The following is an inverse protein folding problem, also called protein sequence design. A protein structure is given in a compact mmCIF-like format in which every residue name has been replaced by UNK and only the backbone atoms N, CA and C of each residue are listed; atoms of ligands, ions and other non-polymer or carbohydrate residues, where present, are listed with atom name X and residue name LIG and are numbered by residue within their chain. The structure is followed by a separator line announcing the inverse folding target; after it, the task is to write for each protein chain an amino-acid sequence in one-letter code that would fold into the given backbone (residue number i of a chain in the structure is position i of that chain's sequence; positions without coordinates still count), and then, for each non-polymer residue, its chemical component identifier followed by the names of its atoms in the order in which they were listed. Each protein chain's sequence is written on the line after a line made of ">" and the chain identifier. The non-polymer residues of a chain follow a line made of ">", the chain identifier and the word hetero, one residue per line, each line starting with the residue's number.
data_IF_601325125825
#
_entry.id   IF_601325125825
#
_cell.length_a   1.000
_cell.length_b   1.000
_cell.length_c   1.000
_cell.angle_alpha   90.00
_cell.angle_beta   90.00
_cell.angle_gamma   90.00
#
_symmetry.space_group_name_H-M   'P 1'
#
loop_
_entity.id
_entity.type
_entity.pdbx_description
1 polymer ?
#
# COMPACT_ATOMS: atom_id res chain seq x y z
N UNK A 1 -59.21 -4.65 -25.04
CA UNK A 1 -59.09 -4.77 -23.70
C UNK A 1 -58.62 -5.55 -23.25
N UNK A 2 -56.95 -5.22 -22.98
CA UNK A 2 -55.82 -6.52 -22.53
C UNK A 2 -55.19 -6.05 -21.41
N UNK A 3 -55.27 -6.11 -19.93
CA UNK A 3 -54.38 -5.43 -19.11
C UNK A 3 -53.27 -6.37 -19.05
N UNK A 4 -52.23 -6.13 -19.45
CA UNK A 4 -50.95 -6.20 -19.50
C UNK A 4 -50.17 -6.07 -17.99
N UNK A 5 -50.11 -7.42 -17.24
CA UNK A 5 -49.34 -7.44 -15.94
C UNK A 5 -48.48 -6.50 -15.25
N UNK A 6 -48.78 -5.85 -14.44
CA UNK A 6 -47.79 -5.00 -13.43
C UNK A 6 -46.78 -5.57 -12.69
N UNK A 7 -47.08 -7.02 -12.66
CA UNK A 7 -46.36 -8.03 -11.72
C UNK A 7 -45.07 -8.00 -12.09
N UNK A 8 -44.64 -7.78 -13.02
CA UNK A 8 -42.65 -8.30 -13.41
C UNK A 8 -41.68 -7.51 -13.09
N UNK A 9 -42.14 -6.26 -12.60
CA UNK A 9 -41.21 -4.75 -12.19
C UNK A 9 -40.86 -5.17 -10.46
N UNK A 10 -41.07 -6.29 -9.38
CA UNK A 10 -40.90 -6.19 -8.26
C UNK A 10 -39.84 -7.04 -8.04
N UNK A 11 -38.66 -7.57 -9.02
CA UNK A 11 -37.78 -8.56 -8.23
C UNK A 11 -36.49 -8.22 -8.86
N UNK A 12 -35.94 -6.89 -8.50
CA UNK A 12 -34.74 -6.64 -8.04
C UNK A 12 -34.31 -5.88 -6.75
N UNK A 13 -34.96 -6.64 -5.80
CA UNK A 13 -34.92 -6.35 -4.55
C UNK A 13 -33.09 -7.35 -4.41
N UNK A 14 -32.29 -6.72 -4.87
CA UNK A 14 -30.96 -6.81 -4.09
C UNK A 14 -31.20 -6.98 -3.03
N UNK A 15 -30.93 -8.75 -2.41
CA UNK A 15 -30.80 -8.53 -0.66
C UNK A 15 -29.74 -7.80 -0.22
N UNK A 16 -29.26 -6.57 0.00
CA UNK A 16 -28.24 -6.21 0.96
C UNK A 16 -27.61 -7.09 2.03
N UNK A 17 -27.40 -8.20 1.82
CA UNK A 17 -26.82 -9.36 3.08
C UNK A 17 -26.00 -8.55 4.12
N UNK A 18 -26.27 -8.81 4.72
CA UNK A 18 -25.69 -8.19 6.05
C UNK A 18 -24.55 -9.35 5.78
N UNK A 19 -23.15 -8.43 6.19
CA UNK A 19 -21.75 -8.58 5.91
C UNK A 19 -21.41 -10.24 7.07
N UNK A 20 -21.21 -11.44 6.14
CA UNK A 20 -20.68 -12.10 6.58
C UNK A 20 -19.74 -12.24 7.78
N UNK A 21 -19.42 -12.14 9.22
CA UNK A 21 -18.63 -12.64 9.91
C UNK A 21 -17.30 -12.75 9.47
N UNK A 22 -16.71 -13.48 7.99
CA UNK A 22 -15.25 -13.83 7.85
C UNK A 22 -15.18 -11.99 7.54
N UNK A 23 -15.60 -11.66 6.54
CA UNK A 23 -15.44 -10.27 5.80
C UNK A 23 -15.14 -9.55 6.56
N UNK A 24 -16.13 -9.17 7.62
CA UNK A 24 -15.79 -8.47 8.64
C UNK A 24 -14.21 -8.06 9.82
N UNK A 25 -14.17 -9.99 9.92
CA UNK A 25 -13.20 -10.17 10.42
C UNK A 25 -11.98 -9.97 9.55
N UNK A 26 -11.34 -10.25 8.49
CA UNK A 26 -10.97 -9.83 7.33
C UNK A 26 -10.75 -9.07 7.68
N UNK A 27 -11.75 -7.43 6.86
CA UNK A 27 -11.64 -6.06 7.54
C UNK A 27 -10.84 -5.30 8.38
N UNK A 28 -11.19 -5.95 9.36
CA UNK A 28 -10.44 -5.43 10.96
C UNK A 28 -9.12 -5.98 11.17
N UNK A 29 -8.98 -7.40 10.36
CA UNK A 29 -7.72 -7.76 10.50
C UNK A 29 -6.59 -7.05 9.68
N UNK A 30 -7.18 -6.66 8.59
CA UNK A 30 -6.49 -6.09 7.33
C UNK A 30 -5.59 -5.04 7.63
N UNK A 31 -7.39 -3.84 8.21
CA UNK A 31 -6.88 -2.53 8.80
C UNK A 31 -6.09 -3.16 9.95
N UNK A 32 -5.73 -3.60 11.07
CA UNK A 32 -4.66 -3.67 11.71
C UNK A 32 -3.11 -3.70 11.61
N UNK A 33 -3.43 -4.94 10.55
CA UNK A 33 -1.86 -4.87 9.83
C UNK A 33 -1.11 -3.62 9.06
N UNK A 34 -2.31 -3.05 8.53
CA UNK A 34 -1.83 -1.76 7.94
C UNK A 34 -1.69 -1.16 8.50
N UNK A 35 -2.69 -0.51 9.75
CA UNK A 35 -1.89 0.25 10.79
C UNK A 35 -0.29 -0.16 11.92
N UNK A 36 -0.29 -1.21 11.71
CA UNK A 36 0.51 -1.69 12.09
C UNK A 36 2.03 -1.80 11.20
N UNK A 37 2.14 -1.46 10.35
CA UNK A 37 2.82 -1.38 8.98
C UNK A 37 3.43 -0.25 9.23
N UNK A 38 2.30 1.27 9.33
CA UNK A 38 2.55 2.53 9.80
C UNK A 38 4.09 3.06 10.31
N UNK A 39 4.09 2.99 11.58
CA UNK A 39 5.13 3.01 12.42
C UNK A 39 6.33 2.44 11.85
N UNK A 40 6.62 1.01 11.70
CA UNK A 40 7.70 0.94 10.57
C UNK A 40 8.41 1.32 9.43
N UNK A 41 7.45 1.96 8.96
CA UNK A 41 7.91 2.86 7.97
C UNK A 41 7.93 4.14 8.12
N UNK A 42 7.65 4.67 8.79
CA UNK A 42 7.43 5.88 9.10
C UNK A 42 9.15 5.92 10.24
N UNK A 43 8.81 5.20 11.31
CA UNK A 43 10.43 4.89 11.47
C UNK A 43 11.50 4.38 10.84
N UNK A 44 11.49 3.66 9.74
CA UNK A 44 12.73 3.36 9.02
C UNK A 44 13.21 4.84 7.72
N UNK A 45 11.97 5.65 7.45
CA UNK A 45 12.08 6.66 6.85
C UNK A 45 12.79 8.15 7.85
N UNK A 46 12.25 7.95 8.99
CA UNK A 46 12.86 8.44 10.38
C UNK A 46 14.54 8.91 10.35
N UNK A 47 15.05 7.33 10.39
CA UNK A 47 16.24 6.57 10.37
C UNK A 47 17.34 7.83 9.28
N UNK A 48 16.82 7.70 8.38
CA UNK A 48 17.36 8.92 7.16
C UNK A 48 17.41 10.22 7.26
N UNK A 49 15.88 11.09 7.74
CA UNK A 49 15.60 12.44 7.02
C UNK A 49 15.43 13.15 9.02
N UNK A 50 15.93 12.12 10.22
CA UNK A 50 15.75 12.95 11.39
C UNK A 50 17.47 13.75 11.84
N UNK A 51 18.35 13.32 10.48
CA UNK A 51 19.32 13.67 11.14
C UNK A 51 19.86 15.22 10.37
N UNK A 52 18.75 15.60 9.50
CA UNK A 52 18.56 16.60 8.83
C UNK A 52 17.90 18.30 10.05
N UNK A 53 18.96 19.17 10.17
CA UNK A 53 18.68 19.75 11.27
C UNK A 53 17.76 21.25 10.31
N UNK A 54 17.37 21.19 9.46
CA UNK A 54 16.30 21.91 8.70
C UNK A 54 16.11 21.68 7.23
N UNK A 55 14.50 22.14 6.48
CA UNK A 55 14.61 21.80 5.19
C UNK A 55 15.12 23.26 4.65
N UNK A 56 16.37 23.27 4.36
CA UNK A 56 16.57 24.71 3.53
C UNK A 56 17.08 23.85 1.92
N UNK A 57 16.30 24.75 1.00
CA UNK A 57 16.29 23.77 -0.12
C UNK A 57 17.19 24.85 -0.90
N UNK A 58 17.82 24.56 -0.83
CA UNK A 58 19.72 25.17 -1.13
C UNK A 58 20.25 23.96 -2.16
N UNK A 59 20.18 24.45 -3.24
CA UNK A 59 20.48 23.24 -4.36
C UNK A 59 21.86 22.81 -4.51
N UNK A 60 22.76 23.85 -4.01
CA UNK A 60 23.71 23.05 -3.52
C UNK A 60 24.54 23.03 -2.27
N UNK A 61 23.40 22.64 -1.26
CA UNK A 61 23.55 22.45 0.04
C UNK A 61 24.87 21.06 0.38
N UNK A 62 25.88 21.42 0.31
CA UNK A 62 27.39 20.74 0.72
C UNK A 62 26.72 20.18 2.24
N UNK A 63 25.74 20.13 2.97
CA UNK A 63 25.23 19.38 4.62
C UNK A 63 24.99 18.17 4.16
N UNK A 64 25.35 17.49 5.09
CA UNK A 64 24.52 16.05 5.34
C UNK A 64 23.14 15.87 4.73
N UNK A 65 22.60 17.02 4.38
CA UNK A 65 20.71 17.03 4.10
C UNK A 65 21.19 15.89 2.43
N UNK A 66 22.19 17.24 1.98
CA UNK A 66 22.41 16.64 0.14
C UNK A 66 22.80 15.39 0.01
N UNK A 67 23.77 14.94 1.27
CA UNK A 67 24.22 13.41 1.02
C UNK A 67 23.29 12.52 0.78
N UNK A 68 21.92 12.89 2.06
CA UNK A 68 20.84 11.63 1.87
C UNK A 68 19.91 11.83 1.06
N UNK A 69 19.73 13.25 0.29
CA UNK A 69 18.88 12.65 -0.78
C UNK A 69 19.73 11.68 -2.21
N UNK A 70 21.02 11.15 -1.74
CA UNK A 70 21.55 10.28 -2.75
C UNK A 70 21.11 8.87 -2.95
N UNK A 71 20.62 8.33 -3.66
CA UNK A 71 20.16 6.91 -4.15
C UNK A 71 21.07 6.16 -3.64
N UNK A 72 22.29 6.36 -2.90
CA UNK A 72 23.54 5.54 -1.97
C UNK A 72 22.83 4.95 -0.76
N UNK A 73 21.88 5.60 -0.55
CA UNK A 73 20.65 6.07 0.77
C UNK A 73 19.71 5.33 0.45
N UNK A 74 19.21 4.92 -0.51
CA UNK A 74 18.01 3.73 -0.53
C UNK A 74 18.06 2.83 0.16
N UNK A 75 17.00 2.49 1.12
CA UNK A 75 16.88 1.52 2.22
C UNK A 75 15.17 0.64 1.71
N UNK A 76 14.67 1.19 0.67
CA UNK A 76 13.57 0.84 -0.06
C UNK A 76 13.78 -0.40 -1.11
N UNK A 77 15.17 0.07 -1.74
CA UNK A 77 14.96 -1.10 -2.61
C UNK A 77 17.25 -0.87 -2.97
N UNK A 78 17.58 -1.56 -1.98
CA UNK A 78 18.93 -1.57 -1.85
C UNK A 78 19.87 -1.93 -3.09
N UNK A 79 20.68 -1.16 -3.97
CA UNK A 79 21.18 -1.69 -5.07
C UNK A 79 22.79 -0.59 -5.20
N UNK A 80 23.50 -1.95 -5.57
CA UNK A 80 25.53 -1.13 -5.37
C UNK A 80 25.39 -0.11 -6.86
N UNK A 81 26.23 0.77 -5.96
CA UNK A 81 26.31 1.19 -4.71
C UNK A 81 26.00 1.52 -3.55
N UNK A 82 25.70 0.57 -2.31
CA UNK A 82 24.80 1.31 -1.42
C UNK A 82 24.93 1.28 0.25
N UNK A 83 24.69 2.19 0.85
CA UNK A 83 25.14 2.74 2.41
C UNK A 83 23.82 2.48 3.07
N UNK A 84 24.00 1.93 4.20
CA UNK A 84 23.19 0.97 5.24
C UNK A 84 23.23 2.46 6.22
N UNK A 85 21.95 2.38 6.61
CA UNK A 85 21.19 3.11 7.38
C UNK A 85 20.45 2.60 8.37
N UNK A 86 21.37 2.84 9.84
CA UNK A 86 21.09 1.93 10.77
C UNK A 86 19.46 1.12 10.81
N UNK A 87 19.23 0.18 10.70
CA UNK A 87 18.13 -0.58 10.76
C UNK A 87 16.62 -0.36 9.81
N UNK A 88 17.24 1.06 9.00
CA UNK A 88 16.14 1.66 8.05
C UNK A 88 15.64 0.15 7.06
N UNK A 89 16.17 -0.45 6.36
CA UNK A 89 15.88 -1.73 5.68
C UNK A 89 14.99 -2.62 6.35
N UNK A 90 15.33 -2.82 7.20
CA UNK A 90 14.93 -3.97 8.64
C UNK A 90 13.60 -3.66 8.73
N UNK A 91 13.14 -2.66 9.21
CA UNK A 91 11.99 -1.81 9.63
C UNK A 91 11.23 -1.48 8.64
N UNK A 92 11.39 -1.45 7.38
CA UNK A 92 10.55 -1.19 6.05
C UNK A 92 10.27 -2.68 5.28
N UNK A 93 11.32 -3.58 5.30
CA UNK A 93 10.88 -4.82 5.01
C UNK A 93 9.67 -5.78 5.98
N UNK A 94 10.19 -5.56 7.00
CA UNK A 94 9.24 -5.74 8.01
C UNK A 94 8.01 -4.61 8.01
N UNK A 95 7.75 -4.03 7.50
CA UNK A 95 6.43 -2.90 7.22
C UNK A 95 5.67 -3.72 6.17
N UNK A 96 6.51 -3.83 4.57
CA UNK A 96 6.09 -4.15 3.62
C UNK A 96 5.68 -5.79 3.68
N UNK A 97 5.99 -7.02 4.45
CA UNK A 97 5.42 -8.08 4.37
C UNK A 97 4.15 -7.52 5.72
N UNK A 98 3.67 -6.88 6.61
CA UNK A 98 2.68 -6.68 7.10
C UNK A 98 1.52 -6.36 5.85
N UNK A 99 1.80 -4.97 5.12
CA UNK A 99 1.29 -4.98 3.65
C UNK A 99 0.73 -6.00 3.20
N UNK A 100 1.73 -7.25 2.15
CA UNK A 100 1.39 -7.98 1.71
C UNK A 100 0.28 -9.29 2.61
N UNK A 101 0.63 -9.54 3.86
CA UNK A 101 -0.26 -10.17 4.29
C UNK A 101 -1.80 -9.19 4.65
N UNK A 102 -1.64 -8.72 4.57
CA UNK A 102 -3.34 -7.76 4.49
C UNK A 102 -3.95 -7.42 3.17
N UNK A 103 -3.31 -7.64 1.88
CA UNK A 103 -3.50 -7.96 0.63
C UNK A 103 -4.59 -8.78 1.04
N UNK A 104 -3.78 -10.05 0.94
CA UNK A 104 -4.63 -11.43 1.45
C UNK A 104 -5.36 -11.65 1.97
N UNK A 105 -5.42 -11.07 3.41
CA UNK A 105 -6.79 -11.08 4.43
C UNK A 105 -7.76 -9.93 3.84
N UNK A 106 -7.86 -9.09 2.97
CA UNK A 106 -8.35 -8.16 2.58
C UNK A 106 -9.24 -9.17 1.52
N UNK A 107 -8.78 -9.50 0.84
CA UNK A 107 -9.11 -10.33 -0.26
C UNK A 107 -10.35 -11.26 0.19
N UNK A 108 -10.33 -11.41 1.22
CA UNK A 108 -11.25 -12.50 2.13
C UNK A 108 -12.53 -11.41 2.61
N UNK A 109 -12.47 -9.91 2.46
CA UNK A 109 -13.22 -9.47 2.44
C UNK A 109 -14.35 -9.41 1.65
N UNK A 110 -14.21 -9.59 0.51
CA UNK A 110 -14.63 -9.50 -0.89
C UNK A 110 -15.86 -10.55 -0.55
N UNK A 111 -16.96 -10.22 -1.05
CA UNK A 111 -18.13 -11.07 -1.15
C UNK A 111 -17.75 -12.26 -2.04
N UNK A 112 -18.48 -13.46 -2.01
CA UNK A 112 -18.53 -14.84 -2.81
C UNK A 112 -19.44 -14.56 -3.95
N UNK A 113 -19.25 -14.95 -5.33
CA UNK A 113 -18.54 -16.24 -5.50
C UNK A 113 -16.85 -15.39 -5.52
N UNK A 114 -15.74 -15.81 -5.11
CA UNK A 114 -14.31 -15.66 -5.39
C UNK A 114 -13.70 -16.02 -6.56
N UNK A 115 -13.75 -15.34 -7.66
CA UNK A 115 -13.45 -16.00 -8.89
C UNK A 115 -11.56 -16.08 -8.49
N UNK A 116 -11.03 -16.69 -9.65
CA UNK A 116 -9.51 -17.11 -9.60
C UNK A 116 -8.69 -15.95 -9.93
N UNK A 117 -9.24 -14.75 -10.57
CA UNK A 117 -8.23 -13.64 -11.36
C UNK A 117 -7.99 -13.07 -9.86
N UNK A 118 -9.33 -12.82 -9.19
CA UNK A 118 -9.06 -11.87 -8.23
C UNK A 118 -7.43 -12.02 -6.64
N UNK A 119 -8.08 -14.14 -6.67
CA UNK A 119 -6.68 -14.71 -6.10
C UNK A 119 -5.67 -14.97 -6.32
N UNK A 120 -5.63 -15.17 -7.52
CA UNK A 120 -4.14 -14.84 -8.34
C UNK A 120 -3.62 -13.63 -8.57
N UNK A 121 -4.14 -12.37 -8.42
CA UNK A 121 -3.92 -11.12 -8.53
C UNK A 121 -3.44 -10.23 -7.15
N UNK A 122 -4.29 -11.33 -6.19
CA UNK A 122 -3.79 -10.75 -4.69
C UNK A 122 -2.70 -11.45 -4.34
N UNK A 123 -2.41 -12.85 -4.81
CA UNK A 123 -1.38 -13.65 -4.44
C UNK A 123 -0.40 -13.07 -4.99
N UNK A 124 -0.28 -12.85 -6.35
CA UNK A 124 0.90 -12.09 -6.96
C UNK A 124 1.37 -10.51 -6.67
N UNK A 125 0.37 -9.62 -6.13
CA UNK A 125 0.42 -8.29 -5.22
C UNK A 125 0.83 -8.60 -4.14
N UNK A 126 0.56 -9.25 -3.39
CA UNK A 126 1.25 -10.01 -1.66
C UNK A 126 2.74 -10.27 -2.02
N UNK A 127 2.93 -11.18 -2.79
CA UNK A 127 4.61 -11.85 -3.56
C UNK A 127 5.76 -10.59 -3.97
N UNK A 128 4.66 -9.93 -4.60
CA UNK A 128 5.75 -8.68 -5.06
C UNK A 128 6.09 -7.45 -3.97
N UNK A 129 5.27 -7.57 -3.14
CA UNK A 129 5.18 -6.98 -1.63
C UNK A 129 6.05 -7.35 -0.75
N UNK A 130 5.60 -8.77 -0.43
CA UNK A 130 6.87 -9.73 0.00
C UNK A 130 8.13 -10.34 -0.52
N UNK A 131 8.27 -9.56 -1.69
CA UNK A 131 9.80 -9.69 -2.46
C UNK A 131 10.16 -8.52 -2.03
N UNK A 132 9.94 -7.09 -1.96
CA UNK A 132 10.53 -6.31 -1.98
C UNK A 132 11.13 -5.98 -0.42
N UNK A 133 10.01 -6.64 0.64
CA UNK A 133 10.42 -6.29 1.98
C UNK A 133 11.49 -7.64 2.84
N UNK A 134 11.46 -8.52 1.86
CA UNK A 134 12.77 -9.33 2.01
C UNK A 134 13.97 -9.02 1.11
N UNK A 135 13.88 -8.64 0.47
CA UNK A 135 15.46 -7.60 -0.36
C UNK A 135 15.49 -6.99 0.59
N UNK A 136 14.81 -5.79 1.14
CA UNK A 136 15.12 -4.62 2.16
C UNK A 136 15.75 -5.51 3.48
N UNK A 137 15.01 -6.79 4.06
CA UNK A 137 15.55 -7.11 5.07
C UNK A 137 16.96 -7.82 5.12
N UNK A 138 16.96 -8.57 3.58
CA UNK A 138 18.27 -9.36 3.76
C UNK A 138 19.16 -8.45 3.58
N UNK A 139 18.86 -7.31 2.52
CA UNK A 139 20.22 -6.38 2.65
C UNK A 139 20.62 -5.50 3.83
N UNK A 140 19.32 -5.36 4.42
CA UNK A 140 19.76 -4.51 5.60
C UNK A 140 20.70 -5.47 6.61
N UNK A 141 20.22 -6.92 6.96
CA UNK A 141 20.98 -7.94 7.65
C UNK A 141 22.52 -7.96 6.91
N UNK A 142 22.71 -7.85 5.97
CA UNK A 142 23.91 -8.34 4.84
C UNK A 142 25.10 -7.46 5.31
N UNK A 143 23.93 -5.98 5.19
CA UNK A 143 24.97 -4.78 4.89
C UNK A 143 25.63 -4.42 3.70
N UNK A 144 24.58 -5.00 2.78
CA UNK A 144 25.04 -4.71 1.23
C UNK A 144 23.90 -5.23 0.81
N UNK A 145 23.61 -4.97 -0.55
CA UNK A 145 22.50 -5.78 -1.62
C UNK A 145 22.42 -6.86 -1.54
N UNK A 146 21.31 -7.39 -1.27
CA UNK A 146 21.07 -8.97 -1.34
C UNK A 146 20.92 -9.01 -3.18
N UNK A 147 20.99 -10.76 -2.87
CA UNK A 147 21.42 -11.36 -4.92
C UNK A 147 19.74 -11.26 -5.40
N UNK A 148 18.80 -10.44 -4.99
CA UNK A 148 17.47 -10.44 -5.39
C UNK A 148 17.40 -9.34 -6.00
N UNK A 149 18.27 -8.26 -6.05
CA UNK A 149 18.51 -6.78 -6.36
C UNK A 149 18.07 -6.97 -8.03
N UNK A 150 18.78 -7.99 -8.65
CA UNK A 150 18.57 -8.34 -10.27
C UNK A 150 16.83 -8.35 -10.29
N UNK A 151 16.07 -8.77 -9.83
CA UNK A 151 14.69 -9.20 -10.27
C UNK A 151 13.84 -8.49 -10.11
N UNK A 152 14.11 -7.17 -8.29
CA UNK A 152 13.55 -6.15 -8.24
C UNK A 152 12.71 -5.33 -9.31
N UNK A 153 13.45 -4.70 -10.75
CA UNK A 153 12.76 -4.08 -11.87
C UNK A 153 11.31 -4.86 -12.12
N UNK A 154 11.71 -6.18 -12.57
CA UNK A 154 10.97 -7.33 -12.95
C UNK A 154 9.80 -7.47 -12.11
N UNK A 155 10.25 -7.80 -10.87
CA UNK A 155 8.48 -7.80 -9.68
C UNK A 155 8.34 -6.82 -9.75
N UNK A 156 8.83 -5.64 -9.77
CA UNK A 156 7.89 -3.94 -9.86
C UNK A 156 6.62 -4.16 -10.78
N UNK A 157 7.58 -4.75 -11.63
CA UNK A 157 6.19 -4.15 -13.25
C UNK A 157 5.22 -5.30 -12.90
N UNK A 158 5.85 -6.71 -12.70
CA UNK A 158 4.45 -7.66 -12.65
C UNK A 158 3.62 -7.23 -11.58
N UNK A 159 4.30 -6.64 -10.17
CA UNK A 159 3.35 -6.58 -9.22
C UNK A 159 2.24 -5.39 -9.06
N UNK A 160 2.75 -4.04 -10.24
CA UNK A 160 2.11 -3.16 -10.89
C UNK A 160 0.93 -3.69 -11.24
N UNK A 161 0.83 -4.57 -12.50
CA UNK A 161 -0.11 -5.04 -13.26
C UNK A 161 -1.16 -6.03 -12.42
N UNK A 162 -0.43 -6.93 -11.51
CA UNK A 162 -1.28 -7.51 -10.51
C UNK A 162 -1.81 -6.85 -9.64
N UNK A 163 -1.46 -5.74 -8.49
CA UNK A 163 -1.99 -4.82 -7.97
C UNK A 163 -3.48 -4.60 -8.43
N UNK A 164 -3.27 -3.44 -10.12
CA UNK A 164 -4.19 -3.07 -10.73
C UNK A 164 -5.38 -4.47 -10.90
N UNK A 165 -5.01 -5.11 -11.37
CA UNK A 165 -5.76 -6.28 -11.84
C UNK A 165 -6.82 -6.72 -10.44
N UNK A 166 -5.89 -6.89 -9.09
CA UNK A 166 -6.64 -7.33 -7.42
C UNK A 166 -7.69 -5.94 -7.48
N UNK A 167 -7.28 -4.71 -7.73
CA UNK A 167 -8.05 -3.23 -7.26
C UNK A 167 -9.27 -3.05 -8.19
N UNK A 168 -9.00 -3.77 -9.84
CA UNK A 168 -10.09 -3.66 -10.52
C UNK A 168 -11.47 -5.14 -10.02
N UNK A 169 -10.59 -5.90 -9.82
CA UNK A 169 -11.84 -7.00 -9.59
C UNK A 169 -11.80 -7.60 -8.54
N UNK A 170 -11.98 -5.93 -7.44
CA UNK A 170 -11.99 -5.59 -6.10
C UNK A 170 -12.80 -4.61 -6.10
N UNK A 171 -12.97 -3.97 -6.68
CA UNK A 171 -14.26 -2.68 -6.60
C UNK A 171 -15.07 -2.67 -7.93
N UNK A 172 -14.95 -3.96 -8.67
CA UNK A 172 -16.43 -4.52 -9.17
C UNK A 172 -17.08 -5.11 -8.30
N UNK A 173 -16.93 -6.05 -7.30
CA UNK A 173 -17.69 -6.60 -6.01
C UNK A 173 -17.57 -6.17 -4.72
N UNK A 174 -16.89 -5.21 -4.49
CA UNK A 174 -16.59 -4.57 -3.12
C UNK A 174 -16.05 -3.14 -3.76
N UNK A 175 -16.66 -2.26 -4.05
CA UNK A 175 -16.15 -0.86 -4.65
C UNK A 175 -15.49 0.04 -3.02
N UNK A 176 -15.96 0.38 -2.06
CA UNK A 176 -16.16 0.37 -0.52
C UNK A 176 -14.54 0.29 -0.71
N UNK A 177 -14.21 -1.10 -0.23
CA UNK A 177 -12.92 -1.98 0.12
C UNK A 177 -12.15 -1.65 -0.77
N UNK A 178 -12.40 -1.61 -1.83
CA UNK A 178 -11.76 -1.10 -3.19
C UNK A 178 -10.72 -0.09 -2.83
N UNK A 179 -12.01 1.06 -2.75
CA UNK A 179 -11.65 2.06 -2.76
C UNK A 179 -10.97 2.75 -1.18
N UNK A 180 -11.45 1.87 -0.03
CA UNK A 180 -10.56 1.92 1.15
C UNK A 180 -8.52 1.24 0.64
N UNK A 181 -8.66 0.27 -0.19
CA UNK A 181 -7.36 -0.06 -0.27
C UNK A 181 -6.75 0.58 -1.66
N UNK A 182 -7.24 1.34 -2.39
CA UNK A 182 -6.35 2.48 -3.31
C UNK A 182 -5.43 2.74 -3.16
N UNK A 183 -4.35 3.43 -1.50
CA UNK A 183 -3.71 4.15 -1.51
C UNK A 183 -2.60 3.26 -1.10
N UNK A 184 -2.63 1.71 -0.45
CA UNK A 184 -1.85 0.48 -1.13
C UNK A 184 -0.59 0.72 -2.36
N UNK A 185 -1.55 1.27 -3.42
CA UNK A 185 -0.60 1.11 -4.94
C UNK A 185 0.38 2.09 -4.88
N UNK A 186 0.69 3.23 -3.59
CA UNK A 186 1.95 3.77 -3.34
C UNK A 186 3.05 3.10 -3.42
N UNK A 187 3.15 1.55 -2.93
CA UNK A 187 4.13 0.94 -3.25
C UNK A 187 4.38 0.37 -4.24
N UNK A 188 3.94 0.81 -5.15
CA UNK A 188 3.72 -0.10 -6.83
C UNK A 188 4.74 0.57 -7.47
N UNK A 189 5.02 0.38 -8.83
CA UNK A 189 6.09 1.13 -9.45
C UNK A 189 5.07 2.50 -10.11
N UNK A 190 3.64 2.32 -10.26
CA UNK A 190 2.96 3.55 -10.64
C UNK A 190 2.89 4.11 -9.46
N UNK A 191 2.83 4.15 -8.20
CA UNK A 191 2.64 4.76 -6.93
C UNK A 191 3.84 5.36 -7.00
N UNK A 192 5.46 5.21 -7.25
CA UNK A 192 6.60 5.59 -6.99
C UNK A 192 6.08 6.75 -8.21
N UNK A 193 6.04 6.99 -9.22
CA UNK A 193 5.84 8.10 -9.78
C UNK A 193 4.73 9.02 -9.16
N UNK A 194 3.16 8.68 -8.32
CA UNK A 194 2.81 9.63 -7.46
C UNK A 194 3.85 10.22 -6.39
N UNK A 195 4.66 9.49 -5.73
CA UNK A 195 5.31 9.53 -4.82
C UNK A 195 6.16 10.75 -5.44
N UNK A 196 7.26 10.04 -5.97
CA UNK A 196 7.77 11.57 -7.06
C UNK A 196 7.35 13.04 -7.23
N UNK A 197 6.45 13.24 -7.50
CA UNK A 197 5.10 14.38 -7.87
C UNK A 197 4.89 15.05 -6.64
N UNK A 198 4.40 14.62 -6.07
CA UNK A 198 4.20 14.47 -4.70
C UNK A 198 5.02 15.34 -3.55
N UNK A 199 6.14 14.52 -3.47
CA UNK A 199 7.15 14.80 -2.20
C UNK A 199 7.96 16.59 -2.58
N UNK A 200 8.16 16.90 -3.86
CA UNK A 200 8.54 17.69 -3.75
C UNK A 200 7.57 19.13 -3.56
N UNK A 201 6.07 18.75 -3.59
CA UNK A 201 5.49 20.15 -3.10
C UNK A 201 5.29 20.57 -1.55
N UNK A 202 5.81 18.91 -0.66
CA UNK A 202 5.53 19.37 0.66
C UNK A 202 6.91 19.75 1.41
N UNK A 203 8.52 19.70 0.61
CA UNK A 203 9.45 20.11 0.97
C UNK A 203 9.78 21.70 0.47
N UNK A 204 9.07 22.17 -0.77
CA UNK A 204 9.01 23.71 -1.50
C UNK A 204 9.95 23.38 -2.58
N UNK A 205 10.84 22.03 -2.95
CA UNK A 205 11.99 22.14 -3.89
C UNK A 205 11.93 21.19 -4.33
N UNK A 206 12.33 20.72 -5.96
CA UNK A 206 12.84 19.47 -6.23
C UNK A 206 14.08 18.85 -5.58
N UNK A 207 14.86 17.56 -5.27
CA UNK A 207 15.63 16.98 -4.91
C UNK A 207 16.47 16.59 -6.18
N UNK A 208 17.90 16.46 -6.12
CA UNK A 208 18.64 15.79 -7.32
C UNK A 208 18.57 14.59 -7.77
N UNK A 209 17.93 13.80 -6.35
CA UNK A 209 17.58 12.55 -6.47
C UNK A 209 16.52 12.23 -5.77
N UNK A 210 16.72 11.44 -3.95
CA UNK A 210 15.12 11.02 -3.20
C UNK A 210 15.00 11.97 -2.77
N UNK A 211 13.91 13.04 -2.74
CA UNK A 211 13.32 14.33 -2.51
C UNK A 211 12.72 13.85 -0.03
N UNK A 212 13.36 14.78 0.47
CA UNK A 212 13.21 14.51 1.96
C UNK A 212 11.95 13.72 2.28
N UNK A 213 11.78 13.15 2.89
CA UNK A 213 9.89 12.03 3.06
C UNK A 213 9.48 11.85 2.48
N UNK A 214 10.09 11.26 1.31
CA UNK A 214 9.11 10.80 -0.32
C UNK A 214 8.86 9.64 0.57
N UNK A 215 9.64 8.94 1.10
CA UNK A 215 9.15 7.39 1.52
C UNK A 215 7.88 7.44 2.75
N UNK A 216 7.87 8.23 3.09
CA UNK A 216 6.78 8.79 4.34
C UNK A 216 5.44 8.72 3.69
N UNK A 217 5.51 8.86 2.18
CA UNK A 217 4.17 9.25 1.45
C UNK A 217 3.43 7.74 1.66
N UNK A 218 4.24 6.92 0.97
CA UNK A 218 3.47 5.41 1.18
C UNK A 218 2.84 4.68 2.55
N UNK A 219 3.42 5.51 3.39
CA UNK A 219 3.17 4.95 4.86
C UNK A 219 1.85 6.20 5.48
N UNK A 220 1.46 7.50 5.15
CA UNK A 220 0.39 7.84 5.28
C UNK A 220 -0.54 7.54 4.39
N UNK A 221 -0.58 7.02 3.24
CA UNK A 221 -1.58 6.08 2.23
C UNK A 221 -1.61 5.13 3.37
N UNK A 222 -0.77 4.11 3.31
CA UNK A 222 -1.24 3.20 4.57
C UNK A 222 -2.29 3.01 5.58
N UNK A 223 -1.92 4.46 6.62
CA UNK A 223 -2.85 4.80 7.52
C UNK A 223 -4.13 5.15 6.77
N UNK A 224 -3.95 5.69 5.69
CA UNK A 224 -5.46 5.99 5.61
C UNK A 224 -6.28 5.03 4.92
N UNK A 225 -5.72 3.68 4.68
CA UNK A 225 -6.01 2.78 3.70
C UNK A 225 -6.88 2.33 5.37
N UNK A 226 -5.91 2.02 6.33
CA UNK A 226 -6.46 1.27 7.56
C UNK A 226 -7.46 2.34 8.14
N UNK A 227 -8.13 3.57 7.89
CA UNK A 227 -8.83 4.62 8.74
C UNK A 227 -9.89 4.39 7.40
N UNK A 228 -9.69 4.17 6.29
CA UNK A 228 -11.05 4.05 5.28
C UNK A 228 -11.60 2.65 5.53
N UNK A 229 -11.08 1.15 5.99
CA UNK A 229 -11.66 0.59 6.11
C UNK A 229 -12.15 0.03 7.45
N UNK A 230 -11.93 0.81 8.24
CA UNK A 230 -12.47 1.23 9.39
C UNK A 230 -14.24 1.52 9.58
N UNK A 231 -13.88 2.52 8.34
CA UNK A 231 -15.42 3.51 8.19
C UNK A 231 -15.73 2.74 7.07
N UNK A 232 -15.15 1.97 6.36
CA UNK A 232 -16.37 1.49 5.59
C UNK A 232 -17.22 -0.06 6.59
N UNK A 233 -17.16 -0.60 7.35
CA UNK A 233 -17.39 -1.58 8.31
C UNK A 233 -18.66 -0.88 8.85
N UNK A 234 -18.40 0.96 9.74
CA UNK A 234 -19.36 1.72 9.91
C UNK A 234 -20.59 1.96 9.04
N UNK A 235 -20.12 2.24 7.69
CA UNK A 235 -21.24 2.42 7.03
C UNK A 235 -21.96 1.29 6.44
N UNK A 236 -21.30 0.16 6.35
CA UNK A 236 -21.62 -0.95 6.15
C UNK A 236 -23.19 -1.18 6.85
N UNK A 237 -22.57 -1.22 8.70
CA UNK A 237 -23.52 -0.87 9.30
C UNK A 237 -24.86 -0.64 9.65
N UNK A 238 -24.39 1.01 9.41
CA UNK A 238 -25.84 1.88 9.05
C UNK A 238 -26.63 1.36 8.12
N UNK A 239 -26.65 1.12 6.41
CA UNK A 239 -27.30 0.69 5.76
C UNK A 239 -28.03 -0.46 5.98
N UNK A 240 -27.58 -1.69 7.28
CA UNK A 240 -28.51 -2.80 7.86
C UNK A 240 -29.36 -2.15 8.44
N UNK A 241 -29.26 -0.70 9.59
CA UNK A 241 -29.98 -0.73 10.72
C UNK A 241 -31.09 -0.02 10.16
N UNK A 242 -30.63 1.14 9.26
CA UNK A 242 -31.64 2.15 8.74
C UNK A 242 -32.98 1.35 7.79
N UNK A 243 -32.72 -0.24 7.88
CA UNK A 243 -33.73 -1.01 6.05
C UNK A 243 -34.65 -1.71 7.83
N UNK A 244 -34.35 -2.15 8.69
CA UNK A 244 -34.93 -3.18 9.70
C UNK A 244 -36.01 -1.82 9.99
#
# INVERSE_FOLDING_TARGET
>A
MTAMSTSAIARTRHSAGSMSRTATIATVSAAVLLAASVPLQLMASSRRWTQCPRFVGDENDTSMCGLLEDHLFDYQNPSAPWTVIDGAAQLFGAGLMLVAVAVLVATLGVARPRGPLLWASAAVTAAAFAFGGVHALASGQLGSPSALTGWTAHVAVLGQVAWVAWWATTYVRAPLLALALLPTGLFTAGGGVVVYAMAPLFVGYSSYDTTPWSESIPAYGTGLSALALLVTLVLRRRSTTERE
#
